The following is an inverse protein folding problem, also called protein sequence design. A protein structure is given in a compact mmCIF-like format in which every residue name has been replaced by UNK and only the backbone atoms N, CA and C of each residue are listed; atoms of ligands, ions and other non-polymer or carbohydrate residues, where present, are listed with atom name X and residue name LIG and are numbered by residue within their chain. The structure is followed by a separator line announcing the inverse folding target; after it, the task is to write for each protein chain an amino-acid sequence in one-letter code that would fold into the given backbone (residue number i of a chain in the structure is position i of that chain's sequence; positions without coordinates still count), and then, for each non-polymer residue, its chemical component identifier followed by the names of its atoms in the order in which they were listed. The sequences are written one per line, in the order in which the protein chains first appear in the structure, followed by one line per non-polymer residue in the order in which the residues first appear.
data_IF_736064932207
#
_entry.id   IF_736064932207
#
_cell.length_a   1.000
_cell.length_b   1.000
_cell.length_c   1.000
_cell.angle_alpha   90.00
_cell.angle_beta   90.00
_cell.angle_gamma   90.00
#
_symmetry.space_group_name_H-M   'P 1'
#
loop_
_entity.id
_entity.type
_entity.pdbx_description
1 polymer ?
#
# COMPACT_ATOMS: atom_id res chain seq x y z
N UNK A 1 8.73 26.68 -21.37
CA UNK A 1 8.13 27.00 -20.10
C UNK A 1 7.00 26.19 -19.51
N UNK A 2 5.89 25.60 -20.32
CA UNK A 2 4.68 24.44 -20.05
C UNK A 2 5.16 23.52 -19.34
N UNK A 3 6.69 22.86 -19.80
CA UNK A 3 6.42 21.31 -19.29
C UNK A 3 7.12 21.35 -18.04
N UNK A 4 7.73 22.38 -17.03
CA UNK A 4 8.20 22.87 -15.72
C UNK A 4 7.18 22.83 -14.65
N UNK A 5 5.81 23.22 -15.35
CA UNK A 5 4.54 23.57 -14.55
C UNK A 5 3.88 22.18 -14.17
N UNK A 6 4.08 21.70 -15.28
CA UNK A 6 3.25 20.30 -15.59
C UNK A 6 3.77 18.95 -14.64
N UNK A 7 5.08 19.15 -14.63
CA UNK A 7 6.30 18.05 -14.27
C UNK A 7 5.71 18.62 -12.27
N UNK A 8 5.79 19.72 -11.99
CA UNK A 8 5.58 19.89 -10.98
C UNK A 8 4.36 19.56 -9.92
N UNK A 9 3.13 19.78 -10.84
CA UNK A 9 1.66 19.33 -10.68
C UNK A 9 1.85 17.75 -10.37
N UNK A 10 2.51 17.19 -11.30
CA UNK A 10 2.27 15.43 -11.16
C UNK A 10 2.59 14.87 -9.65
N UNK A 11 4.48 15.74 -9.32
CA UNK A 11 5.08 15.48 -8.50
C UNK A 11 4.20 15.66 -6.94
N UNK A 12 3.38 16.92 -7.02
CA UNK A 12 2.63 17.65 -6.06
C UNK A 12 1.85 16.56 -5.34
N UNK A 13 0.83 16.05 -6.46
CA UNK A 13 -0.43 15.10 -6.81
C UNK A 13 0.26 13.62 -6.08
N UNK A 14 1.04 13.04 -6.43
CA UNK A 14 1.77 11.82 -6.30
C UNK A 14 2.26 12.03 -4.55
N UNK A 15 3.03 13.48 -4.20
CA UNK A 15 2.97 13.15 -2.79
C UNK A 15 1.90 13.56 -2.11
N UNK A 16 0.80 13.80 -2.50
CA UNK A 16 -0.45 14.32 -1.50
C UNK A 16 -0.91 12.60 -1.58
N UNK A 17 -0.99 12.05 -2.60
CA UNK A 17 -1.90 11.01 -2.54
C UNK A 17 -0.70 9.14 -1.65
N UNK A 18 0.82 9.80 -1.58
CA UNK A 18 1.26 9.07 -0.48
C UNK A 18 0.83 9.20 0.77
N UNK A 19 0.57 10.76 1.07
CA UNK A 19 0.71 11.25 2.51
C UNK A 19 -0.76 10.49 2.78
N UNK A 20 -1.85 11.04 2.22
CA UNK A 20 -3.26 9.94 2.55
C UNK A 20 -2.91 8.46 2.55
N UNK A 21 -2.53 7.94 1.90
CA UNK A 21 -2.47 6.21 2.16
C UNK A 21 -1.67 5.87 3.52
N UNK A 22 -0.35 6.87 3.87
CA UNK A 22 0.38 6.53 4.51
C UNK A 22 -0.59 6.86 6.31
N UNK A 23 -1.49 7.86 5.67
CA UNK A 23 -2.11 8.54 7.23
C UNK A 23 -3.22 7.05 7.70
N UNK A 24 -3.69 6.59 6.01
CA UNK A 24 -4.80 5.63 6.54
C UNK A 24 -4.58 4.46 6.68
N UNK A 25 -3.00 4.05 6.39
CA UNK A 25 -2.35 2.93 6.61
C UNK A 25 -2.24 2.97 8.38
N UNK A 26 -1.82 4.28 8.90
CA UNK A 26 -2.00 4.67 10.68
C UNK A 26 -2.87 4.49 11.18
N UNK A 27 -3.95 4.88 10.41
CA UNK A 27 -5.26 4.51 11.14
C UNK A 27 -6.09 2.96 11.12
N UNK A 28 -5.55 2.50 9.99
CA UNK A 28 -5.74 1.03 9.87
C UNK A 28 -4.82 0.16 10.81
N UNK A 29 -3.69 0.08 10.75
CA UNK A 29 -2.86 0.03 11.85
C UNK A 29 -3.23 0.01 13.22
N UNK A 30 -3.96 1.04 13.69
CA UNK A 30 -4.59 1.17 14.90
C UNK A 30 -5.82 0.33 15.06
N UNK A 31 -6.87 0.30 13.96
CA UNK A 31 -7.73 -0.92 13.61
C UNK A 31 -6.89 -1.99 13.74
N UNK A 32 -6.16 -2.64 13.15
CA UNK A 32 -6.02 -4.08 13.31
C UNK A 32 -5.56 -4.87 14.87
N UNK A 33 -4.52 -3.46 15.34
CA UNK A 33 -4.56 -3.68 16.67
C UNK A 33 -5.67 -3.76 17.67
N UNK A 34 -6.78 -3.33 17.28
CA UNK A 34 -7.92 -3.15 18.03
C UNK A 34 -8.51 -4.55 17.39
N UNK A 35 -8.87 -5.11 16.51
CA UNK A 35 -9.30 -6.25 16.28
C UNK A 35 -8.67 -7.40 16.69
N UNK A 36 -7.46 -7.48 17.01
CA UNK A 36 -6.51 -8.78 17.36
C UNK A 36 -6.87 -8.26 19.31
N UNK A 37 -6.65 -7.21 19.68
CA UNK A 37 -6.97 -7.30 21.18
C UNK A 37 -8.42 -8.40 21.08
N UNK A 38 -9.52 -7.48 20.28
CA UNK A 38 -10.30 -7.87 20.66
C UNK A 38 -11.14 -9.91 19.92
N UNK A 39 -10.04 -10.34 19.09
CA UNK A 39 -10.49 -11.17 18.77
C UNK A 39 -9.56 -12.94 19.63
N UNK A 40 -8.55 -12.25 20.02
CA UNK A 40 -7.29 -12.97 21.05
C UNK A 40 -7.18 -12.67 22.12
N UNK A 41 -7.77 -11.63 22.67
CA UNK A 41 -6.71 -10.95 24.03
C UNK A 41 -7.08 -11.81 24.98
N UNK A 42 -7.64 -12.78 25.55
CA UNK A 42 -7.55 -14.15 26.14
C UNK A 42 -6.11 -14.56 26.05
N UNK A 43 -5.58 -14.54 24.94
CA UNK A 43 -4.32 -15.25 24.63
C UNK A 43 -3.26 -14.09 24.60
N UNK A 44 -3.09 -14.35 25.95
CA UNK A 44 -1.44 -12.80 26.02
C UNK A 44 -0.54 -12.54 25.01
N UNK A 45 0.43 -14.06 24.99
CA UNK A 45 1.03 -14.53 23.91
C UNK A 45 0.83 -14.34 22.46
N UNK A 46 0.05 -14.73 21.86
CA UNK A 46 -0.97 -15.15 20.59
C UNK A 46 -0.95 -13.39 20.10
N UNK A 47 -2.03 -12.42 20.87
CA UNK A 47 -1.88 -11.39 20.56
C UNK A 47 -0.57 -10.29 20.66
N UNK A 48 0.27 -10.67 21.19
CA UNK A 48 1.55 -9.95 21.75
C UNK A 48 2.28 -10.48 20.16
N UNK A 49 2.18 -11.65 19.57
CA UNK A 49 2.97 -12.47 18.67
C UNK A 49 2.28 -11.53 17.35
N UNK A 50 1.00 -11.44 17.21
CA UNK A 50 0.05 -10.97 16.21
C UNK A 50 0.51 -9.67 15.77
N UNK A 51 0.40 -8.89 17.08
CA UNK A 51 0.72 -7.60 16.96
C UNK A 51 2.50 -7.04 16.49
N UNK A 52 3.28 -7.90 16.87
CA UNK A 52 4.83 -7.63 16.41
C UNK A 52 4.75 -7.62 15.08
N UNK A 53 3.81 -9.12 14.78
CA UNK A 53 4.49 -9.03 13.04
C UNK A 53 3.63 -8.14 12.31
N UNK A 54 2.58 -7.81 13.12
CA UNK A 54 1.57 -6.59 12.15
C UNK A 54 2.63 -5.58 12.12
N UNK A 55 2.83 -5.00 13.40
CA UNK A 55 3.86 -4.07 13.01
C UNK A 55 5.38 -4.28 11.62
N UNK A 56 5.97 -5.07 12.14
CA UNK A 56 6.76 -5.41 11.09
C UNK A 56 6.09 -5.75 9.67
N UNK A 57 5.10 -6.12 9.45
CA UNK A 57 4.29 -5.93 7.89
C UNK A 57 4.23 -4.25 7.30
N UNK A 58 3.78 -3.64 8.19
CA UNK A 58 3.10 -2.48 8.56
C UNK A 58 4.67 -1.57 7.92
N UNK A 59 5.84 -1.78 8.36
CA UNK A 59 6.90 -1.12 8.37
C UNK A 59 7.54 -1.85 6.84
N UNK A 60 7.37 -2.97 6.64
CA UNK A 60 7.42 -3.35 4.98
C UNK A 60 6.57 -2.80 4.36
N UNK A 61 5.64 -2.57 4.43
CA UNK A 61 4.60 -1.94 3.62
C UNK A 61 4.54 -0.21 3.22
N UNK A 62 5.29 0.25 4.17
CA UNK A 62 5.60 2.05 4.14
C UNK A 62 6.76 1.48 3.33
N UNK A 63 7.65 1.13 3.23
CA UNK A 63 8.74 0.97 2.48
C UNK A 63 8.69 0.83 0.87
N UNK A 64 7.57 -0.49 0.71
CA UNK A 64 7.38 -1.01 -0.82
C UNK A 64 6.21 0.44 -1.29
N UNK A 65 5.41 1.45 -0.41
CA UNK A 65 4.97 2.41 -0.84
C UNK A 65 6.04 3.52 -1.47
N UNK A 66 6.71 3.69 -0.85
CA UNK A 66 7.94 4.55 -1.15
C UNK A 66 8.98 4.39 -2.33
N UNK A 67 9.09 3.01 -2.37
CA UNK A 67 10.00 2.05 -3.53
C UNK A 67 9.17 1.76 -4.85
N UNK A 68 8.03 1.65 -4.55
CA UNK A 68 7.00 1.38 -6.11
C UNK A 68 7.17 0.09 -6.36
N UNK A 69 7.05 -0.70 -4.62
CA UNK A 69 7.59 -2.39 -5.30
C UNK A 69 6.37 -2.84 -4.31
N UNK A 70 5.34 -3.48 -5.35
CA UNK A 70 3.92 -4.37 -4.95
C UNK A 70 4.61 -5.60 -3.90
N UNK A 71 5.37 -6.10 -4.25
CA UNK A 71 6.23 -7.08 -3.56
C UNK A 71 5.99 -7.23 -2.30
N UNK A 72 6.61 -5.78 -1.28
CA UNK A 72 6.53 -5.45 0.29
C UNK A 72 5.29 -5.11 0.67
N UNK A 73 4.22 -4.78 -0.36
CA UNK A 73 2.53 -4.77 -0.31
C UNK A 73 1.94 -5.91 0.44
N UNK A 74 2.16 -6.75 -0.57
CA UNK A 74 1.50 -7.97 -0.51
C UNK A 74 1.38 -8.73 1.04
N UNK A 75 2.45 -8.60 1.72
CA UNK A 75 2.47 -9.26 3.19
C UNK A 75 1.36 -8.76 4.00
N UNK A 76 0.75 -7.28 3.85
CA UNK A 76 0.08 -6.43 4.45
C UNK A 76 -1.42 -6.63 3.89
N UNK A 77 -1.52 -7.14 2.56
CA UNK A 77 -2.78 -7.36 2.01
C UNK A 77 -2.95 -9.05 2.72
N UNK A 78 -2.09 -9.90 3.24
CA UNK A 78 -2.57 -11.18 3.52
C UNK A 78 -3.10 -10.90 4.75
N UNK A 79 -1.86 -10.63 5.56
CA UNK A 79 -1.90 -10.34 6.98
C UNK A 79 -3.56 -9.87 7.46
N UNK A 80 -3.91 -8.58 6.37
CA UNK A 80 -5.35 -8.06 6.64
C UNK A 80 -6.46 -9.46 6.58
N UNK A 81 -6.19 -9.68 5.53
CA UNK A 81 -7.21 -10.57 4.95
C UNK A 81 -7.35 -11.84 5.73
N UNK A 82 -6.54 -12.43 6.39
CA UNK A 82 -6.20 -13.28 7.32
C UNK A 82 -7.43 -12.84 8.79
N UNK A 83 -6.56 -11.17 9.24
CA UNK A 83 -7.58 -10.78 10.54
C UNK A 83 -8.50 -10.74 9.91
N UNK A 84 -9.08 -10.05 9.02
CA UNK A 84 -10.53 -10.18 9.06
C UNK A 84 -11.27 -10.77 8.51
N UNK A 85 -10.75 -11.62 7.87
CA UNK A 85 -11.49 -13.35 8.42
C UNK A 85 -11.67 -13.89 9.78
N UNK A 86 -10.75 -13.55 10.94
CA UNK A 86 -11.07 -14.27 12.10
C UNK A 86 -12.11 -13.61 12.84
N UNK A 87 -11.51 -12.02 12.45
CA UNK A 87 -12.38 -11.42 13.61
C UNK A 87 -13.93 -11.31 12.88
N UNK A 88 -14.09 -11.75 11.47
CA UNK A 88 -15.43 -11.57 11.06
C UNK A 88 -16.18 -12.86 11.65
N UNK A 89 -15.43 -13.83 11.33
CA UNK A 89 -16.13 -15.34 12.01
C UNK A 89 -16.18 -15.18 13.61
N UNK A 90 -15.18 -14.78 14.73
CA UNK A 90 -15.63 -14.14 15.99
C UNK A 90 -16.40 -13.42 16.30
N UNK A 91 -17.02 -12.11 15.05
CA UNK A 91 -18.25 -11.27 15.76
C UNK A 91 -19.04 -12.26 14.96
N UNK A 92 -19.38 -12.98 13.83
CA UNK A 92 -20.29 -13.59 13.70
C UNK A 92 -21.00 -14.92 14.87
N UNK A 93 -19.97 -15.80 15.48
CA UNK A 93 -20.04 -16.24 16.60
C UNK A 93 -20.75 -15.36 17.59
N UNK A 94 -20.43 -14.04 17.96
CA UNK A 94 -21.13 -13.29 18.98
C UNK A 94 -22.11 -13.17 18.78
N UNK A 95 -22.51 -12.82 17.52
CA UNK A 95 -24.27 -12.79 16.59
C UNK A 95 -25.17 -13.21 17.29
N UNK A 96 -24.88 -14.55 17.33
CA UNK A 96 -25.73 -15.57 17.31
C UNK A 96 -26.31 -15.62 19.05
N UNK A 97 -25.46 -15.01 19.87
CA UNK A 97 -25.58 -15.08 21.72
C UNK A 97 -27.19 -14.44 21.31
N UNK A 98 -27.49 -13.22 20.52
CA UNK A 98 -28.88 -12.93 20.61
C UNK A 98 -29.27 -11.51 21.39
N UNK A 99 -27.96 -11.34 21.61
CA UNK A 99 -27.74 -9.89 22.03
C UNK A 99 -27.75 -8.30 21.71
N UNK A 100 -28.50 -7.66 21.77
CA UNK A 100 -28.55 -6.25 21.02
C UNK A 100 -27.11 -5.69 20.64
N UNK A 101 -26.26 -5.74 21.78
CA UNK A 101 -24.92 -6.02 21.93
C UNK A 101 -23.55 -6.34 20.90
N UNK A 102 -24.24 -7.36 20.68
CA UNK A 102 -23.59 -8.32 19.55
C UNK A 102 -24.11 -8.26 17.89
N UNK A 103 -25.06 -7.50 17.98
CA UNK A 103 -25.55 -7.30 16.55
C UNK A 103 -24.21 -5.84 16.23
N UNK A 104 -24.51 -4.76 17.50
CA UNK A 104 -23.78 -3.30 17.08
C UNK A 104 -22.10 -3.84 17.03
N UNK A 105 -21.37 -4.69 17.67
CA UNK A 105 -20.24 -5.54 18.02
C UNK A 105 -19.67 -5.93 16.21
N UNK A 106 -20.62 -6.85 15.59
CA UNK A 106 -20.65 -7.42 14.10
C UNK A 106 -20.61 -6.38 13.40
N UNK A 107 -21.64 -4.86 13.21
CA UNK A 107 -21.03 -3.97 12.34
C UNK A 107 -19.75 -3.33 12.57
N UNK A 108 -19.51 -2.45 13.69
CA UNK A 108 -18.25 -2.61 13.86
C UNK A 108 -17.37 -3.14 13.35
N UNK A 109 -17.01 -4.54 13.51
CA UNK A 109 -15.69 -5.08 12.82
C UNK A 109 -16.05 -5.35 11.52
N UNK A 110 -17.71 -5.22 10.74
CA UNK A 110 -17.76 -4.69 8.95
C UNK A 110 -17.41 -3.46 8.80
N UNK A 111 -17.52 -2.71 9.60
CA UNK A 111 -17.10 -1.53 9.12
C UNK A 111 -15.42 -1.30 9.22
N UNK A 112 -14.93 -2.34 10.02
CA UNK A 112 -12.99 -2.27 10.06
C UNK A 112 -12.51 -2.48 9.19
N UNK A 113 -13.50 -4.01 9.02
CA UNK A 113 -12.88 -4.77 7.66
C UNK A 113 -12.66 -3.61 6.03
N UNK A 114 -14.04 -3.26 6.39
CA UNK A 114 -14.15 -2.07 5.10
C UNK A 114 -13.30 -1.01 4.80
N UNK A 115 -12.43 -0.65 5.87
CA UNK A 115 -11.73 0.25 5.98
C UNK A 115 -10.64 -0.95 5.65
N UNK A 116 -10.35 -1.74 5.54
CA UNK A 116 -9.06 -2.75 5.44
C UNK A 116 -9.17 -2.59 3.74
N UNK A 117 -10.35 -2.95 3.28
CA UNK A 117 -10.51 -3.08 1.85
C UNK A 117 -10.30 -1.80 0.93
N UNK A 118 -10.89 -0.82 1.79
CA UNK A 118 -10.57 0.67 1.13
C UNK A 118 -9.02 1.03 0.88
N UNK A 119 -8.16 0.20 2.24
CA UNK A 119 -6.76 0.70 2.08
C UNK A 119 -5.44 -0.14 0.93
N UNK A 120 -6.41 -1.42 1.04
CA UNK A 120 -6.17 -2.35 0.04
C UNK A 120 -6.20 -2.04 -1.65
N UNK A 121 -7.36 -1.30 -1.70
CA UNK A 121 -7.84 -0.57 -3.16
C UNK A 121 -7.05 0.52 -3.26
N UNK A 122 -6.64 1.83 -2.11
CA UNK A 122 -6.10 3.07 -2.36
C UNK A 122 -4.70 2.47 -2.44
N UNK A 123 -3.86 1.74 -2.05
CA UNK A 123 -2.34 1.25 -2.10
C UNK A 123 -2.25 0.62 -3.63
N UNK A 124 -3.46 0.15 -4.21
CA UNK A 124 -3.29 -0.58 -5.26
C UNK A 124 -3.50 0.29 -6.29
N UNK A 125 -4.30 1.46 -6.62
CA UNK A 125 -4.43 1.73 -7.25
C UNK A 125 -3.46 3.30 -7.69
N UNK A 126 -2.96 3.46 -6.14
CA UNK A 126 -2.13 4.73 -6.21
C UNK A 126 -0.85 4.00 -6.84
N UNK A 127 -0.27 2.47 -6.38
CA UNK A 127 0.84 1.81 -6.85
C UNK A 127 1.09 1.91 -8.72
N UNK A 128 -0.34 1.19 -9.34
CA UNK A 128 -0.52 1.13 -10.83
C UNK A 128 -0.28 2.49 -11.55
N UNK A 129 -1.15 3.21 -11.19
CA UNK A 129 -1.23 4.94 -11.61
C UNK A 129 0.02 5.05 -11.95
N UNK A 130 0.68 4.97 -10.41
CA UNK A 130 2.81 5.29 -11.01
C UNK A 130 3.04 4.43 -12.15
N UNK A 131 3.12 3.09 -12.06
CA UNK A 131 3.69 2.54 -12.65
C UNK A 131 2.87 2.87 -14.11
N UNK A 132 1.61 2.83 -14.70
CA UNK A 132 1.38 3.40 -15.38
C UNK A 132 2.13 4.62 -15.96
N UNK A 133 1.91 5.93 -15.09
CA UNK A 133 2.83 6.93 -15.61
C UNK A 133 4.34 6.71 -16.05
N UNK A 134 5.11 5.91 -15.22
CA UNK A 134 6.19 5.90 -15.69
C UNK A 134 6.17 5.17 -16.77
N UNK A 135 5.97 4.31 -17.44
CA UNK A 135 5.47 3.01 -18.34
C UNK A 135 5.21 3.96 -19.86
N UNK A 136 4.54 4.88 -19.40
CA UNK A 136 3.78 5.72 -20.58
C UNK A 136 5.20 7.09 -20.66
N UNK A 137 5.81 7.33 -19.15
CA UNK A 137 7.01 8.48 -19.55
C UNK A 137 8.18 7.21 -20.46
N UNK A 138 8.40 6.48 -20.36
CA UNK A 138 9.31 5.36 -20.60
C UNK A 138 9.12 5.30 -21.87
N UNK A 139 7.95 5.03 -22.79
CA UNK A 139 7.50 4.78 -23.91
C UNK A 139 7.77 6.33 -24.87
N UNK A 140 7.56 7.16 -24.26
CA UNK A 140 7.68 8.76 -24.84
C UNK A 140 9.13 9.21 -25.15
N UNK A 141 9.86 8.50 -24.50
CA UNK A 141 11.37 8.54 -24.60
C UNK A 141 12.20 7.67 -25.69
N UNK A 142 11.90 8.42 -27.02
CA UNK A 142 12.64 7.83 -28.31
C UNK A 142 13.95 6.78 -27.95
N UNK A 143 13.76 5.97 -28.46
CA UNK A 143 14.77 4.61 -28.49
C UNK A 143 16.35 5.89 -28.36
N UNK A 144 16.92 4.90 -27.64
CA UNK A 144 18.71 5.89 -27.77
C UNK A 144 19.10 5.57 -28.73
N UNK A 145 19.02 6.41 -30.29
CA UNK A 145 19.56 6.23 -31.54
C UNK A 145 20.79 5.47 -31.50
N UNK A 146 21.13 4.26 -32.32
CA UNK A 146 22.58 3.74 -32.45
C UNK A 146 23.60 5.19 -32.67
N UNK A 147 22.87 5.89 -33.36
CA UNK A 147 23.68 7.06 -34.40
C UNK A 147 24.36 8.06 -33.08
N UNK A 148 23.78 8.11 -31.71
CA UNK A 148 23.84 9.01 -30.79
C UNK A 148 25.07 8.20 -29.96
N UNK A 149 25.40 6.96 -29.91
CA UNK A 149 26.92 6.22 -29.59
C UNK A 149 27.67 6.48 -30.68
N UNK A 150 27.82 6.39 -32.02
CA UNK A 150 28.30 6.08 -32.97
C UNK A 150 29.37 7.85 -32.73
N UNK A 151 28.82 9.09 -32.60
CA UNK A 151 29.19 10.26 -32.60
C UNK A 151 30.13 10.19 -31.47
N UNK A 152 29.95 9.80 -30.00
CA UNK A 152 30.35 10.29 -29.03
C UNK A 152 31.83 8.74 -28.83
N UNK A 153 31.64 7.82 -29.40
CA UNK A 153 32.61 6.76 -30.14
C UNK A 153 33.67 7.69 -30.98
N UNK A 154 33.40 8.36 -31.92
CA UNK A 154 34.30 9.04 -32.72
C UNK A 154 34.69 10.50 -31.93
N UNK A 155 34.04 11.04 -31.09
CA UNK A 155 34.74 11.97 -30.50
C UNK A 155 35.93 11.51 -29.44
N UNK A 156 35.58 10.33 -28.76
CA UNK A 156 36.68 9.68 -28.56
C UNK A 156 37.68 8.93 -28.95
N UNK A 157 38.20 8.99 -30.16
CA UNK A 157 38.38 8.30 -31.13
C UNK A 157 39.66 9.25 -31.86
N UNK A 158 39.34 10.40 -31.80
CA UNK A 158 40.04 11.56 -32.38
C UNK A 158 40.50 11.47 -34.04
N UNK A 159 39.44 11.33 -35.17
CA UNK A 159 39.83 11.96 -36.36
C UNK A 159 39.01 12.49 -37.11
N UNK A 160 39.32 13.76 -37.84
CA UNK A 160 38.19 14.56 -38.75
C UNK A 160 38.88 14.62 -39.75
N UNK A 161 38.16 13.77 -40.59
CA UNK A 161 38.26 14.60 -42.25
C UNK A 161 37.18 15.11 -42.82
#
# INVERSE_FOLDING_TARGET
MAGFKSINQTKMSSYRSRVAIVLLLIVNYGNSVILTLEAFGSESHLTFLIILFNSFVVICTLYGIYSYKLVFITPNVISKVSLSSAALFYGLQMAETSDYSSVFHLLWILLSVCLFIWEIHAMFSATFGIIKELNHKANLKPPPSYNQKENVLIDSRGTIE
#
